data_IF_378684061039
#
_entry.id   IF_378684061039
#
_cell.length_a   1.000
_cell.length_b   1.000
_cell.length_c   1.000
_cell.angle_alpha   90.00
_cell.angle_beta   90.00
_cell.angle_gamma   90.00
#
_symmetry.space_group_name_H-M   'P 1'
#
loop_
_entity.id
_entity.type
_entity.pdbx_description
1 polymer ?
#
# COMPACT_ATOMS: atom_id res chain seq x y z
N UNK A 1 77.87 -20.57 56.60
CA UNK A 1 77.48 -21.66 56.85
C UNK A 1 76.16 -21.96 57.64
N UNK A 2 75.02 -22.69 57.08
CA UNK A 2 74.31 -23.11 57.56
C UNK A 2 72.70 -22.51 56.55
N UNK A 3 72.57 -23.02 55.52
CA UNK A 3 71.31 -22.77 54.39
C UNK A 3 69.92 -23.22 55.56
N UNK A 4 68.63 -22.18 54.94
CA UNK A 4 67.46 -23.19 55.68
C UNK A 4 67.01 -22.16 54.10
N UNK A 5 66.82 -22.99 52.85
CA UNK A 5 65.43 -22.70 52.24
C UNK A 5 64.13 -22.76 52.95
N UNK A 6 63.38 -21.77 52.59
CA UNK A 6 61.47 -21.52 52.94
C UNK A 6 60.98 -21.81 51.60
N UNK A 7 60.30 -22.62 51.40
CA UNK A 7 59.16 -22.43 50.41
C UNK A 7 57.89 -22.15 50.78
N UNK A 8 58.20 -21.01 50.01
CA UNK A 8 56.49 -20.02 50.08
C UNK A 8 55.94 -20.52 48.81
N UNK A 9 54.68 -21.62 49.35
CA UNK A 9 53.67 -21.51 48.57
C UNK A 9 52.63 -20.28 48.19
N UNK A 10 52.87 -20.10 47.05
CA UNK A 10 51.48 -18.69 46.52
C UNK A 10 50.97 -19.79 46.22
N UNK A 11 49.70 -19.47 46.94
CA UNK A 11 48.15 -19.66 46.70
C UNK A 11 47.63 -18.50 45.76
N UNK A 12 47.21 -19.03 44.58
CA UNK A 12 46.45 -18.25 43.68
C UNK A 12 44.67 -18.12 43.90
N UNK A 13 44.31 -16.61 44.20
CA UNK A 13 43.23 -16.98 43.91
C UNK A 13 42.36 -16.96 42.61
N UNK A 14 41.35 -17.89 42.46
CA UNK A 14 40.48 -18.58 41.60
C UNK A 14 39.72 -17.82 41.52
N UNK A 15 39.20 -16.43 40.71
CA UNK A 15 38.16 -16.08 40.30
C UNK A 15 36.99 -16.69 39.47
N UNK A 16 36.18 -17.01 40.58
CA UNK A 16 35.05 -17.65 39.79
C UNK A 16 34.10 -16.37 39.28
N UNK A 17 34.41 -15.84 38.22
CA UNK A 17 33.33 -15.18 37.26
C UNK A 17 32.15 -15.71 36.51
N UNK A 18 31.17 -15.23 37.91
CA UNK A 18 28.98 -15.53 37.53
C UNK A 18 28.76 -14.96 36.71
N UNK A 19 28.39 -15.24 35.47
CA UNK A 19 28.07 -14.90 34.21
C UNK A 19 26.92 -14.47 34.51
N UNK A 20 25.98 -13.80 34.99
CA UNK A 20 24.91 -13.83 35.42
C UNK A 20 24.05 -13.21 34.18
N UNK A 21 23.81 -13.99 32.81
CA UNK A 21 22.98 -13.47 31.78
C UNK A 21 21.68 -12.85 32.43
N UNK A 22 21.79 -11.23 32.27
CA UNK A 22 20.63 -10.29 32.59
C UNK A 22 19.65 -10.84 31.30
N UNK A 23 18.40 -11.27 31.97
CA UNK A 23 17.71 -11.84 30.47
C UNK A 23 16.89 -10.03 30.59
N UNK A 24 16.69 -9.44 30.15
CA UNK A 24 16.21 -8.42 29.83
C UNK A 24 14.82 -8.93 29.23
N UNK A 25 13.56 -8.84 29.27
CA UNK A 25 12.50 -8.84 29.13
C UNK A 25 12.03 -7.87 28.93
N UNK A 26 12.43 -7.31 27.73
CA UNK A 26 11.67 -6.65 26.74
C UNK A 26 9.92 -6.67 26.80
N UNK A 27 9.37 -6.12 28.13
CA UNK A 27 7.64 -5.97 27.63
C UNK A 27 7.67 -5.28 25.99
N UNK A 28 7.33 -5.92 25.34
CA UNK A 28 6.91 -5.61 24.24
C UNK A 28 5.88 -4.21 24.17
N UNK A 29 6.30 -3.04 24.09
CA UNK A 29 5.16 -1.85 24.34
C UNK A 29 3.92 -2.25 23.46
N UNK A 30 3.12 -2.22 24.27
CA UNK A 30 1.65 -2.58 24.06
C UNK A 30 0.82 -1.20 23.10
N UNK A 31 0.87 -1.33 22.09
CA UNK A 31 0.50 -0.92 20.81
C UNK A 31 -0.65 -0.85 21.37
N UNK A 32 -1.42 0.56 21.42
CA UNK A 32 -2.60 0.92 21.39
C UNK A 32 -3.24 0.18 20.09
N UNK A 33 -4.10 -0.18 20.31
CA UNK A 33 -4.53 -0.63 18.75
C UNK A 33 -5.45 0.44 18.44
N UNK A 34 -5.15 0.71 16.94
CA UNK A 34 -5.99 1.88 16.59
C UNK A 34 -7.62 1.58 16.62
N UNK A 35 -8.12 2.15 17.38
CA UNK A 35 -9.58 2.16 17.23
C UNK A 35 -10.42 1.72 16.12
N UNK A 36 -9.74 2.53 14.68
CA UNK A 36 -10.47 2.21 13.58
C UNK A 36 -10.70 0.50 13.06
N UNK A 37 -9.09 -0.27 13.84
CA UNK A 37 -9.09 -1.63 14.16
C UNK A 37 -9.78 -2.66 14.69
N UNK A 38 -10.03 -2.45 15.94
CA UNK A 38 -11.08 -2.28 16.40
C UNK A 38 -12.60 -2.74 16.38
N UNK A 39 -12.55 -1.33 15.64
CA UNK A 39 -14.11 -1.14 14.87
C UNK A 39 -14.23 -2.46 13.81
N UNK A 40 -13.37 -2.70 13.30
CA UNK A 40 -13.73 -4.11 12.25
C UNK A 40 -14.24 -5.30 13.06
N UNK A 41 -13.78 -5.64 14.40
CA UNK A 41 -13.55 -6.84 15.03
C UNK A 41 -12.82 -7.37 15.48
N UNK A 42 -13.39 -8.60 16.34
CA UNK A 42 -12.04 -9.08 16.86
C UNK A 42 -11.42 -9.95 16.11
N UNK A 43 -11.91 -10.32 14.97
CA UNK A 43 -11.37 -11.34 13.76
C UNK A 43 -10.13 -10.70 12.96
N UNK A 44 -9.65 -8.95 13.12
CA UNK A 44 -9.00 -8.11 12.68
C UNK A 44 -7.50 -7.66 13.44
N UNK A 45 -6.34 -7.48 13.21
CA UNK A 45 -5.68 -7.17 13.40
C UNK A 45 -4.48 -6.18 12.82
N UNK A 46 -3.72 -5.34 13.32
CA UNK A 46 -2.87 -4.06 12.75
C UNK A 46 -1.23 -4.86 12.71
N UNK A 47 -0.40 -5.20 12.00
CA UNK A 47 1.00 -5.53 12.03
C UNK A 47 1.86 -4.41 11.57
N UNK A 48 3.05 -5.13 11.44
CA UNK A 48 4.07 -4.29 10.74
C UNK A 48 4.88 -5.02 10.03
N UNK A 49 5.12 -4.90 9.04
CA UNK A 49 6.75 -5.79 8.56
C UNK A 49 8.02 -5.14 7.85
N UNK A 50 9.33 -5.67 7.83
CA UNK A 50 10.23 -4.73 7.44
C UNK A 50 10.17 -5.67 5.97
N UNK A 51 9.89 -5.06 5.10
CA UNK A 51 10.22 -5.57 3.72
C UNK A 51 10.67 -4.85 2.79
N UNK A 52 11.81 -4.77 1.46
CA UNK A 52 12.26 -4.06 0.86
C UNK A 52 12.47 -2.96 1.05
N UNK A 53 13.47 -3.15 2.72
CA UNK A 53 14.11 -1.63 2.72
C UNK A 53 12.99 -0.79 3.35
N UNK A 54 11.86 -0.87 3.64
CA UNK A 54 10.76 -0.59 3.98
C UNK A 54 10.06 -1.27 5.29
N UNK A 55 9.33 -0.32 6.61
CA UNK A 55 8.91 -0.52 6.85
C UNK A 55 7.05 -0.47 7.16
N UNK A 56 6.60 -1.69 6.14
CA UNK A 56 4.85 -1.84 6.23
C UNK A 56 4.27 -1.65 7.21
N UNK A 57 3.29 -0.71 7.17
CA UNK A 57 1.82 -1.45 7.97
C UNK A 57 0.98 -1.95 7.18
N UNK A 58 0.04 -2.57 8.26
CA UNK A 58 -1.18 -3.46 7.52
C UNK A 58 -2.01 -3.75 8.28
N UNK A 59 -3.15 -3.54 7.95
CA UNK A 59 -4.40 -4.37 8.74
C UNK A 59 -4.47 -6.22 7.81
N UNK A 60 -5.08 -7.06 9.02
CA UNK A 60 -4.98 -8.24 8.19
C UNK A 60 -6.58 -9.30 9.01
N UNK A 61 -7.07 -9.37 8.57
CA UNK A 61 -8.35 -10.27 9.14
C UNK A 61 -8.57 -11.71 7.72
N UNK A 62 -9.45 -12.70 8.80
CA UNK A 62 -10.46 -13.42 7.78
C UNK A 62 -9.32 -14.75 7.88
N UNK A 63 -9.97 -15.29 7.04
CA UNK A 63 -9.16 -17.07 6.65
C UNK A 63 -9.74 -17.05 5.12
N UNK A 64 -8.51 -18.11 4.45
CA UNK A 64 -9.06 -18.56 3.05
C UNK A 64 -8.21 -18.05 2.18
N UNK A 65 -8.57 -17.58 0.80
CA UNK A 65 -7.95 -17.34 -0.57
C UNK A 65 -6.95 -15.90 0.18
N UNK A 66 -6.03 -15.40 0.15
CA UNK A 66 -5.27 -14.15 0.23
C UNK A 66 -5.81 -12.96 -0.93
N UNK A 67 -6.26 -11.88 -0.64
CA UNK A 67 -7.10 -10.67 -0.73
C UNK A 67 -6.01 -9.58 -0.50
N UNK A 68 -5.18 -8.86 -1.66
CA UNK A 68 -4.47 -7.61 -0.48
C UNK A 68 -4.94 -6.11 -1.25
N UNK A 69 -5.25 -5.63 -0.35
CA UNK A 69 -5.79 -4.42 -1.11
C UNK A 69 -4.82 -3.50 -0.55
N UNK A 70 -4.44 -2.42 -1.87
CA UNK A 70 -3.63 -1.41 -1.97
C UNK A 70 -4.46 0.37 -2.29
N UNK A 71 -4.38 0.92 -1.06
CA UNK A 71 -5.32 2.27 -1.36
C UNK A 71 -4.62 2.95 -2.12
N UNK A 72 -5.36 4.31 -2.59
CA UNK A 72 -5.14 5.75 -3.25
C UNK A 72 -4.54 6.59 -2.25
N UNK A 73 -4.34 7.83 -3.24
CA UNK A 73 -4.44 9.27 -2.78
C UNK A 73 -5.65 9.88 -2.43
N UNK A 74 -6.13 10.57 -1.07
CA UNK A 74 -5.18 10.66 -0.05
C UNK A 74 -5.44 9.67 1.30
N UNK A 75 -5.04 8.55 1.12
CA UNK A 75 -6.12 7.34 2.14
C UNK A 75 -4.60 6.60 2.28
N UNK A 76 -4.89 5.80 3.10
CA UNK A 76 -4.81 4.45 4.15
C UNK A 76 -5.56 3.37 4.02
N UNK A 77 -5.07 2.68 4.47
CA UNK A 77 -6.03 0.76 4.76
C UNK A 77 -7.56 1.11 4.77
N UNK A 78 -7.74 2.18 5.65
CA UNK A 78 -9.00 2.63 6.22
C UNK A 78 -9.75 2.68 5.25
N UNK A 79 -9.47 3.18 3.89
CA UNK A 79 -10.49 2.65 2.56
C UNK A 79 -10.73 1.87 2.34
N UNK A 80 -10.32 0.72 2.90
CA UNK A 80 -11.48 -0.73 3.04
C UNK A 80 -11.99 -0.70 4.10
N UNK A 81 -12.05 0.03 5.27
CA UNK A 81 -12.50 -0.47 6.62
C UNK A 81 -13.98 -0.74 6.11
N UNK A 82 -14.58 -0.81 5.03
CA UNK A 82 -16.26 -0.85 5.18
C UNK A 82 -16.56 -2.29 4.63
N UNK A 83 -15.44 -2.18 3.47
CA UNK A 83 -15.52 -3.62 2.85
C UNK A 83 -14.39 -5.30 3.34
N UNK A 84 -13.74 -4.80 4.05
CA UNK A 84 -12.83 -5.59 4.81
C UNK A 84 -13.61 -6.64 5.74
N UNK A 85 -14.64 -6.23 6.40
CA UNK A 85 -15.45 -7.26 7.16
C UNK A 85 -16.60 -8.42 6.57
N UNK A 86 -16.80 -7.76 5.40
CA UNK A 86 -17.58 -8.55 4.46
C UNK A 86 -16.44 -9.82 3.40
N UNK A 87 -15.52 -9.01 3.34
CA UNK A 87 -14.59 -9.94 2.47
C UNK A 87 -13.56 -10.83 3.49
N UNK A 88 -13.75 -10.75 5.15
CA UNK A 88 -13.30 -11.61 6.00
C UNK A 88 -14.21 -12.83 5.96
N UNK A 89 -15.25 -12.60 5.70
CA UNK A 89 -15.69 -13.83 5.78
C UNK A 89 -14.99 -15.10 4.80
N UNK A 90 -14.41 -14.94 3.61
CA UNK A 90 -13.99 -15.95 2.83
C UNK A 90 -13.12 -15.94 2.50
N UNK A 91 -12.49 -14.75 2.39
CA UNK A 91 -10.98 -14.52 2.51
C UNK A 91 -10.20 -13.87 3.95
N UNK A 92 -8.67 -14.78 3.37
CA UNK A 92 -7.62 -13.44 4.10
C UNK A 92 -7.75 -12.50 3.54
N UNK A 93 -7.78 -11.71 4.26
CA UNK A 93 -7.63 -9.83 3.62
C UNK A 93 -6.82 -8.52 4.82
N UNK A 94 -6.24 -8.66 3.44
CA UNK A 94 -4.91 -7.88 3.80
C UNK A 94 -4.59 -6.01 3.39
N UNK A 95 -5.21 -5.21 4.30
CA UNK A 95 -4.83 -3.81 3.47
C UNK A 95 -3.62 -3.26 4.02
N UNK A 96 -3.26 -2.68 3.07
CA UNK A 96 -1.29 -2.28 3.17
C UNK A 96 -1.79 -1.17 2.99
N UNK A 97 -1.00 -0.34 3.93
CA UNK A 97 -0.63 1.16 4.14
C UNK A 97 0.70 0.96 2.81
N UNK A 98 0.89 1.80 1.70
CA UNK A 98 1.95 1.83 1.10
C UNK A 98 3.02 2.47 2.06
N UNK A 99 4.24 2.23 1.01
CA UNK A 99 5.68 2.86 1.49
C UNK A 99 5.26 4.70 1.90
N UNK A 100 5.56 4.66 3.41
CA UNK A 100 5.45 6.33 3.49
C UNK A 100 4.44 6.79 3.93
N UNK A 101 3.06 6.30 3.48
CA UNK A 101 2.10 6.72 3.93
C UNK A 101 1.50 6.25 4.93
N UNK A 102 0.18 6.23 5.33
CA UNK A 102 -0.61 5.35 7.06
C UNK A 102 0.29 5.46 7.95
N UNK A 103 0.69 4.55 8.50
CA UNK A 103 1.18 3.73 9.65
C UNK A 103 2.51 3.03 8.92
N UNK A 104 2.70 3.33 7.17
CA UNK A 104 4.31 2.85 6.98
C UNK A 104 5.19 4.01 7.06
N UNK A 105 5.91 3.56 7.34
CA UNK A 105 7.58 4.44 7.78
C UNK A 105 8.30 5.14 6.47
N UNK A 106 8.18 6.36 6.10
CA UNK A 106 8.91 7.03 5.29
C UNK A 106 10.38 6.81 4.94
N UNK A 107 10.39 6.61 3.41
CA UNK A 107 12.05 6.29 3.24
C UNK A 107 12.37 7.49 2.02
N UNK A 108 13.73 7.22 1.94
CA UNK A 108 14.49 8.15 0.93
C UNK A 108 13.90 8.23 -0.16
N UNK A 109 13.77 7.25 -0.93
CA UNK A 109 13.24 6.20 -2.62
C UNK A 109 12.12 5.54 -2.35
N UNK A 110 12.49 5.18 -3.65
CA UNK A 110 11.60 3.93 -4.32
C UNK A 110 9.91 4.10 -4.01
N UNK A 111 9.65 5.08 -4.32
CA UNK A 111 8.23 5.45 -4.85
C UNK A 111 7.81 5.03 -6.09
N UNK A 112 8.48 4.42 -6.99
CA UNK A 112 7.90 3.89 -8.20
C UNK A 112 7.65 2.88 -7.78
N UNK A 113 6.30 2.61 -8.76
CA UNK A 113 5.03 1.65 -8.81
C UNK A 113 5.98 0.10 -8.75
N UNK A 114 6.84 -0.23 -9.56
CA UNK A 114 7.45 -1.57 -9.78
C UNK A 114 8.56 -1.63 -8.15
N UNK A 115 8.96 -1.00 -7.52
CA UNK A 115 9.85 -0.83 -6.52
C UNK A 115 8.12 -1.10 -5.13
N UNK A 116 6.90 -0.27 -5.19
CA UNK A 116 6.41 -0.83 -4.13
C UNK A 116 5.43 -2.02 -4.37
N UNK A 117 5.81 -2.61 -5.90
CA UNK A 117 5.12 -4.10 -5.95
C UNK A 117 6.05 -5.24 -5.46
N UNK A 118 7.51 -4.68 -5.36
CA UNK A 118 8.23 -5.34 -4.91
C UNK A 118 7.99 -5.06 -2.93
N UNK A 119 7.68 -4.37 -2.53
CA UNK A 119 7.21 -4.36 -1.30
C UNK A 119 6.02 -5.06 -0.94
N UNK A 120 5.27 -5.20 -1.65
CA UNK A 120 3.83 -5.76 -1.48
C UNK A 120 4.46 -7.48 -1.82
N UNK A 121 5.19 -8.20 -2.34
CA UNK A 121 5.47 -8.70 -3.01
C UNK A 121 6.17 -9.72 -1.59
N UNK A 122 7.17 -8.85 -1.12
CA UNK A 122 7.69 -9.41 0.41
C UNK A 122 7.54 -9.57 1.50
N UNK A 123 6.45 -8.22 1.45
CA UNK A 123 4.96 -8.53 2.36
C UNK A 123 4.30 -9.69 1.96
N UNK A 124 3.82 -9.83 1.35
CA UNK A 124 3.06 -11.61 0.97
C UNK A 124 4.10 -12.58 1.31
N UNK A 125 5.14 -12.87 1.20
CA UNK A 125 5.64 -13.67 1.76
C UNK A 125 6.06 -13.74 2.89
N UNK A 126 6.25 -12.80 3.42
CA UNK A 126 6.30 -12.62 5.05
C UNK A 126 5.35 -13.17 5.94
N UNK A 127 3.97 -12.83 5.04
CA UNK A 127 2.67 -13.29 5.65
C UNK A 127 2.35 -14.82 5.25
N UNK A 128 3.36 -15.47 4.46
CA UNK A 128 3.18 -16.98 3.66
C UNK A 128 1.79 -16.98 3.30
N UNK A 129 1.65 -15.63 2.18
CA UNK A 129 0.33 -15.66 1.39
C UNK A 129 1.10 -16.16 0.15
N UNK A 130 0.31 -17.06 -0.58
CA UNK A 130 0.53 -17.87 -1.69
C UNK A 130 -0.90 -17.18 -2.57
N UNK A 131 -0.55 -17.47 -4.35
CA UNK A 131 -1.73 -16.70 -5.16
C UNK A 131 -2.36 -15.84 -4.60
N UNK A 132 -1.74 -14.63 -4.48
CA UNK A 132 -2.41 -13.67 -3.97
C UNK A 132 -3.51 -12.78 -4.81
N UNK A 133 -4.73 -12.66 -4.77
CA UNK A 133 -5.44 -11.55 -5.68
C UNK A 133 -5.19 -9.91 -5.01
N UNK A 134 -4.80 -9.02 -5.98
CA UNK A 134 -4.13 -7.99 -5.82
C UNK A 134 -5.19 -6.79 -6.22
N UNK A 135 -5.93 -6.31 -5.04
CA UNK A 135 -6.67 -4.94 -5.93
C UNK A 135 -6.33 -3.78 -5.19
N UNK A 136 -6.17 -2.89 -6.59
CA UNK A 136 -6.02 -1.30 -5.93
C UNK A 136 -6.60 -0.40 -6.73
N UNK A 137 -6.42 0.63 -5.43
CA UNK A 137 -6.88 1.88 -6.44
C UNK A 137 -6.36 3.18 -6.35
N UNK A 138 -6.68 4.01 -7.46
CA UNK A 138 -5.20 4.87 -7.67
C UNK A 138 -4.11 4.49 -7.89
N UNK A 139 -3.18 5.10 -7.21
CA UNK A 139 -1.90 5.02 -7.32
C UNK A 139 -2.05 3.94 -7.21
N UNK A 140 -2.74 3.14 -6.14
CA UNK A 140 -2.24 1.66 -5.43
C UNK A 140 -2.85 0.56 -6.81
N UNK A 141 -3.56 1.07 -7.47
CA UNK A 141 -3.83 0.34 -8.81
C UNK A 141 -2.90 0.29 -9.88
N UNK A 142 -1.68 0.84 -9.90
CA UNK A 142 -0.53 1.10 -10.12
C UNK A 142 0.74 0.35 -9.67
N UNK A 143 0.62 -0.09 -8.82
CA UNK A 143 1.36 -0.99 -7.67
C UNK A 143 0.72 -2.69 -7.87
N UNK A 144 -0.45 -2.53 -8.19
CA UNK A 144 -1.15 -3.84 -8.62
C UNK A 144 -1.05 -4.27 -9.84
N UNK A 145 -0.85 -3.17 -10.60
CA UNK A 145 -0.51 -3.84 -12.31
C UNK A 145 0.96 -4.12 -12.12
N UNK A 146 1.58 -3.18 -11.37
CA UNK A 146 3.62 -3.61 -11.19
C UNK A 146 3.68 -4.62 -10.92
N UNK A 147 2.76 -5.29 -9.83
CA UNK A 147 3.19 -6.78 -9.30
C UNK A 147 2.38 -7.48 -10.08
N UNK A 148 1.60 -7.70 -11.12
CA UNK A 148 1.07 -8.18 -11.41
C UNK A 148 2.06 -8.71 -12.90
N UNK A 149 2.59 -7.71 -13.41
CA UNK A 149 3.76 -7.98 -14.57
C UNK A 149 5.13 -8.01 -14.02
N UNK A 150 5.67 -7.96 -12.34
CA UNK A 150 6.89 -8.51 -11.72
C UNK A 150 6.25 -10.15 -11.44
N UNK A 151 5.17 -10.56 -10.91
CA UNK A 151 4.99 -11.72 -10.11
C UNK A 151 4.21 -12.42 -10.86
N UNK A 152 4.02 -12.88 -11.45
CA UNK A 152 2.80 -13.06 -12.12
C UNK A 152 2.51 -14.62 -11.91
N UNK A 153 3.38 -15.42 -11.43
CA UNK A 153 3.06 -16.51 -11.05
C UNK A 153 3.13 -16.58 -8.91
N UNK A 154 3.11 -16.02 -8.45
CA UNK A 154 2.55 -15.46 -7.19
C UNK A 154 1.18 -14.36 -7.29
N UNK A 155 0.73 -13.77 -8.56
CA UNK A 155 -0.38 -13.20 -8.31
C UNK A 155 -1.75 -14.38 -9.24
N UNK A 156 -2.79 -14.12 -8.89
CA UNK A 156 -3.80 -15.00 -9.23
C UNK A 156 -4.40 -13.89 -9.96
N UNK A 157 -4.80 -12.47 -9.64
CA UNK A 157 -5.30 -11.52 -10.76
C UNK A 157 -5.05 -10.23 -9.79
N UNK A 158 -5.52 -9.38 -10.66
CA UNK A 158 -5.33 -8.00 -10.03
C UNK A 158 -6.97 -7.18 -10.01
N UNK A 159 -7.15 -6.24 -10.06
CA UNK A 159 -8.41 -5.48 -9.78
C UNK A 159 -7.96 -3.93 -9.83
N UNK A 160 -8.27 -2.93 -10.54
CA UNK A 160 -7.68 -1.79 -10.57
C UNK A 160 -8.71 -0.75 -10.83
N UNK A 161 -8.95 0.01 -9.54
CA UNK A 161 -10.00 0.64 -9.09
C UNK A 161 -9.89 2.11 -9.60
N UNK A 162 -10.77 2.78 -10.68
CA UNK A 162 -10.44 3.91 -11.33
C UNK A 162 -9.32 4.81 -11.22
N UNK A 163 -8.19 3.40 -12.06
CA UNK A 163 -7.13 4.02 -12.62
C UNK A 163 -6.30 4.39 -13.78
N UNK A 164 -6.21 5.30 -14.62
CA UNK A 164 -5.48 5.07 -15.62
C UNK A 164 -3.78 4.89 -15.78
N UNK A 165 -3.60 3.98 -16.52
CA UNK A 165 -1.63 3.74 -16.16
C UNK A 165 -0.85 4.70 -17.11
N UNK A 166 0.47 4.88 -16.05
CA UNK A 166 1.30 5.75 -17.07
C UNK A 166 2.07 5.51 -18.09
N UNK A 167 1.74 6.19 -19.52
CA UNK A 167 2.31 5.69 -20.63
C UNK A 167 1.61 5.31 -21.49
N UNK A 168 0.39 4.36 -20.82
CA UNK A 168 -1.15 3.28 -21.33
C UNK A 168 -1.86 4.11 -21.63
N UNK A 169 -2.19 3.93 -22.70
CA UNK A 169 -3.71 3.94 -23.90
C UNK A 169 -3.71 5.47 -23.77
N UNK A 170 -4.86 6.55 -23.10
CA UNK A 170 -5.16 7.97 -23.12
C UNK A 170 -4.15 8.50 -22.14
N UNK A 171 -3.47 8.04 -21.73
CA UNK A 171 -2.39 8.85 -20.63
C UNK A 171 -1.85 10.40 -21.63
N UNK A 172 -1.53 10.86 -22.16
CA UNK A 172 -1.48 11.82 -22.28
C UNK A 172 -2.61 12.99 -22.51
N UNK A 173 -3.81 12.33 -22.69
CA UNK A 173 -4.99 12.95 -21.95
C UNK A 173 -5.58 13.29 -20.76
N UNK A 174 -4.89 12.20 -20.00
CA UNK A 174 -4.82 12.55 -18.15
C UNK A 174 -4.07 13.16 -17.79
N UNK A 175 -2.66 13.62 -18.90
CA UNK A 175 -1.72 14.48 -18.26
C UNK A 175 -2.36 16.14 -17.98
N UNK A 176 -2.94 16.28 -19.70
CA UNK A 176 -3.16 17.47 -20.09
C UNK A 176 -5.06 18.15 -19.33
N UNK A 177 -5.50 16.90 -18.87
CA UNK A 177 -6.78 17.07 -18.20
C UNK A 177 -6.85 17.96 -17.49
N UNK A 178 -7.51 19.40 -16.81
CA UNK A 178 -6.75 20.12 -16.03
C UNK A 178 -7.93 18.88 -14.64
N UNK A 179 -8.66 18.08 -14.68
CA UNK A 179 -9.06 17.26 -13.42
C UNK A 179 -7.84 17.15 -12.61
N UNK A 180 -6.65 16.38 -13.75
CA UNK A 180 -5.89 15.94 -13.08
C UNK A 180 -4.68 17.02 -12.73
N UNK A 181 -5.06 18.09 -12.19
CA UNK A 181 -4.21 19.70 -12.44
C UNK A 181 -3.03 19.04 -11.02
N UNK A 182 -3.55 18.37 -10.08
CA UNK A 182 -2.99 18.21 -8.86
C UNK A 182 -1.31 17.13 -9.52
N UNK A 183 -1.23 16.29 -10.42
CA UNK A 183 0.11 15.55 -10.40
C UNK A 183 0.95 16.58 -10.98
N UNK A 184 0.63 17.21 -12.12
CA UNK A 184 1.35 18.49 -12.17
C UNK A 184 1.95 19.28 -11.00
N UNK A 185 1.16 19.75 -10.35
CA UNK A 185 1.82 20.08 -8.99
C UNK A 185 1.97 19.67 -7.88
N UNK A 186 1.99 18.23 -7.74
CA UNK A 186 2.32 17.75 -7.11
C UNK A 186 4.29 16.64 -7.24
N UNK A 187 4.02 16.84 -8.97
CA UNK A 187 5.28 16.57 -9.27
C UNK A 187 6.44 17.65 -9.10
N UNK A 188 6.19 18.80 -9.08
CA UNK A 188 7.02 19.96 -8.58
C UNK A 188 7.67 19.63 -7.57
N UNK A 189 9.27 20.21 -7.60
CA UNK A 189 10.10 19.91 -6.23
C UNK A 189 9.61 20.80 -5.35
N UNK A 190 10.12 20.42 -3.60
CA UNK A 190 9.94 21.78 -3.05
C UNK A 190 8.74 22.16 -2.41
N UNK A 191 8.02 22.87 -3.78
CA UNK A 191 6.56 23.86 -3.36
C UNK A 191 5.86 23.50 -3.08
N UNK A 192 5.35 22.04 -3.57
CA UNK A 192 4.26 21.44 -2.71
C UNK A 192 3.65 21.22 -1.10
N UNK A 193 5.58 20.83 -0.39
CA UNK A 193 5.27 20.77 0.60
C UNK A 193 5.32 22.21 1.36
N UNK A 194 5.78 23.30 1.02
CA UNK A 194 6.21 24.41 1.42
C UNK A 194 4.43 25.12 1.40
N UNK A 195 3.75 24.68 0.66
CA UNK A 195 2.45 25.50 0.45
C UNK A 195 1.50 24.47 1.41
N UNK A 196 1.58 23.06 1.36
CA UNK A 196 0.53 22.21 2.38
C UNK A 196 1.01 21.90 3.53
N UNK A 197 2.28 21.93 3.61
CA UNK A 197 2.07 22.12 5.39
C UNK A 197 1.88 22.60 6.28
N UNK A 198 1.15 22.09 7.32
CA UNK A 198 -0.16 22.69 8.20
C UNK A 198 -1.20 22.79 7.92
N UNK A 199 -1.36 22.61 6.36
CA UNK A 199 -2.78 23.07 5.58
C UNK A 199 -3.18 21.62 5.01
N UNK A 200 -2.49 20.62 5.92
CA UNK A 200 -3.17 19.24 5.15
C UNK A 200 -4.86 18.74 5.02
N UNK A 201 -5.39 19.46 5.93
CA UNK A 201 -7.12 18.74 5.82
C UNK A 201 -7.36 20.00 5.19
N UNK A 202 -6.69 21.17 5.09
CA UNK A 202 -7.58 22.02 3.51
C UNK A 202 -7.11 21.61 2.13
N UNK A 203 -6.22 21.13 2.10
CA UNK A 203 -5.92 20.25 0.69
C UNK A 203 -6.22 18.73 0.61
N UNK A 204 -6.50 17.88 1.38
CA UNK A 204 -6.95 17.15 1.57
C UNK A 204 -8.68 16.87 1.15
N UNK A 205 -9.08 17.72 1.82
CA UNK A 205 -10.74 18.22 1.93
C UNK A 205 -10.81 18.67 -0.14
N UNK A 206 -9.88 19.18 -0.82
CA UNK A 206 -10.39 19.37 -1.96
C UNK A 206 -10.29 18.16 -2.94
N UNK A 207 -9.58 16.69 -2.61
CA UNK A 207 -10.21 15.48 -2.88
C UNK A 207 -11.08 15.09 -2.62
N UNK A 208 -11.35 14.87 -1.04
CA UNK A 208 -12.33 14.40 -0.20
C UNK A 208 -13.64 14.62 -0.34
N UNK A 209 -14.30 14.62 -1.19
CA UNK A 209 -15.65 15.16 -1.47
C UNK A 209 -16.38 15.50 0.11
N UNK A 210 -17.76 16.10 -0.01
CA UNK A 210 -18.34 16.70 2.18
C UNK A 210 -19.66 15.03 1.37
N UNK A 211 -19.73 15.12 0.70
CA UNK A 211 -20.78 14.10 0.58
C UNK A 211 -20.62 12.25 0.61
N UNK A 212 -19.20 12.10 0.45
CA UNK A 212 -18.80 11.03 1.04
C UNK A 212 -17.70 10.93 2.17
N UNK A 213 -17.21 12.11 2.30
CA UNK A 213 -16.05 11.94 3.63
C UNK A 213 -16.60 13.14 4.71
N UNK A 214 -16.50 12.49 5.68
CA UNK A 214 -16.62 13.39 7.51
C UNK A 214 -15.67 14.71 7.49
N UNK A 215 -15.64 14.89 8.26
CA UNK A 215 -14.58 16.42 8.87
C UNK A 215 -14.36 15.21 9.66
N UNK A 216 -14.10 14.05 10.19
CA UNK A 216 -13.05 12.65 10.75
C UNK A 216 -12.54 12.30 10.01
N UNK A 217 -13.04 11.66 8.62
CA UNK A 217 -12.64 11.55 7.69
C UNK A 217 -11.22 12.01 7.38
N UNK A 218 -11.47 13.17 6.97
CA UNK A 218 -10.67 14.20 6.66
C UNK A 218 -8.78 14.66 7.49
N UNK A 219 -9.73 14.29 8.94
CA UNK A 219 -8.82 14.92 10.26
C UNK A 219 -7.57 13.39 10.52
N UNK A 220 -8.66 12.27 10.09
CA UNK A 220 -7.82 11.15 10.32
C UNK A 220 -6.98 11.01 9.00
N UNK A 221 -6.70 11.54 7.53
CA UNK A 221 -5.92 11.50 6.67
C UNK A 221 -4.63 12.48 7.17
N UNK A 222 -5.61 13.74 7.22
CA UNK A 222 -4.76 15.19 6.80
C UNK A 222 -3.71 14.48 8.36
N UNK A 223 -3.97 14.10 9.90
CA UNK A 223 -3.07 13.65 10.63
C UNK A 223 -1.64 12.88 10.11
N UNK A 224 -2.25 11.72 9.58
CA UNK A 224 -1.29 10.81 8.71
C UNK A 224 0.31 11.69 7.89
N UNK A 225 -0.65 12.99 7.00
CA UNK A 225 0.02 13.73 5.81
C UNK A 225 1.15 14.75 6.73
N UNK A 226 0.60 15.06 8.11
CA UNK A 226 1.40 16.28 9.23
C UNK A 226 2.69 15.59 9.56
N UNK A 227 2.42 14.13 9.73
CA UNK A 227 4.07 13.51 10.74
C UNK A 227 4.90 13.79 9.87
N UNK A 228 6.08 14.17 10.04
CA UNK A 228 7.18 13.82 9.60
C UNK A 228 7.58 12.75 8.64
N UNK A 229 8.09 13.58 7.01
CA UNK A 229 7.98 13.10 5.95
C UNK A 229 7.12 12.72 5.08
N UNK A 230 5.66 12.32 5.31
CA UNK A 230 5.03 11.76 5.06
C UNK A 230 4.21 12.25 4.13
N UNK A 231 4.63 13.73 4.06
CA UNK A 231 4.29 14.31 2.95
C UNK A 231 4.56 13.97 1.85
N UNK A 232 5.83 14.62 2.11
CA UNK A 232 6.97 14.45 1.53
C UNK A 232 6.51 12.96 0.63
N UNK A 233 6.74 11.72 1.26
CA UNK A 233 6.87 10.25 0.91
C UNK A 233 5.60 10.32 -0.56
N UNK A 234 4.38 10.91 0.24
CA UNK A 234 3.29 10.99 -0.72
C UNK A 234 3.31 11.71 -2.13
N UNK A 235 4.07 12.60 -1.94
CA UNK A 235 4.41 13.42 -3.31
C UNK A 235 5.77 13.00 -4.43
N UNK A 236 6.65 11.82 -3.62
CA UNK A 236 7.99 11.55 -4.27
C UNK A 236 6.59 10.32 -5.07
N UNK A 237 5.79 9.86 -5.11
CA UNK A 237 4.95 8.90 -5.49
C UNK A 237 4.59 9.59 -6.74
N UNK A 238 4.14 10.99 -7.10
CA UNK A 238 3.83 11.34 -8.31
C UNK A 238 4.83 11.82 -9.38
N UNK A 239 6.29 11.77 -8.09
CA UNK A 239 7.57 12.31 -9.18
C UNK A 239 8.07 11.06 -9.53
N UNK A 240 7.31 10.03 -9.01
CA UNK A 240 8.08 9.04 -9.34
C UNK A 240 7.23 8.46 -11.35
N UNK A 241 6.38 9.45 -11.71
CA UNK A 241 5.47 9.26 -13.02
C UNK A 241 6.43 8.92 -14.16
N UNK A 242 7.18 9.78 -14.33
CA UNK A 242 8.38 9.30 -15.38
C UNK A 242 9.33 8.15 -15.34
N UNK A 243 9.30 7.16 -14.09
CA UNK A 243 9.64 6.21 -14.48
C UNK A 243 8.51 5.03 -14.22
N UNK A 244 7.35 5.17 -13.86
CA UNK A 244 6.74 4.56 -14.16
C UNK A 244 6.02 4.58 -15.28
N UNK A 245 6.02 5.47 -16.27
CA UNK A 245 5.65 5.07 -17.55
C UNK A 245 6.74 4.74 -18.67
N UNK A 246 8.13 4.92 -18.14
CA UNK A 246 8.86 3.71 -18.30
C UNK A 246 9.32 2.08 -18.09
N UNK A 247 8.77 2.08 -17.11
CA UNK A 247 8.35 0.52 -16.52
C UNK A 247 7.04 -0.09 -17.33
N UNK A 248 5.86 0.51 -17.66
CA UNK A 248 4.74 0.44 -18.22
C UNK A 248 4.73 -0.04 -19.63
N UNK A 249 5.72 1.48 -20.33
CA UNK A 249 5.64 0.77 -21.71
C UNK A 249 7.01 -0.36 -22.40
N UNK A 250 7.62 -0.56 -20.99
CA UNK A 250 8.74 -1.81 -21.88
C UNK A 250 8.00 -3.34 -21.42
N UNK A 251 6.80 -3.38 -20.92
CA UNK A 251 6.00 -4.83 -20.53
C UNK A 251 5.24 -5.13 -21.70
N UNK A 252 6.51 -5.91 -22.15
CA UNK A 252 5.78 -7.14 -23.25
C UNK A 252 5.56 -8.49 -23.03
N UNK A 253 5.71 -9.30 -21.93
CA UNK A 253 5.65 -10.37 -21.72
C UNK A 253 4.12 -10.82 -21.53
N UNK A 254 3.97 -11.99 -21.86
CA UNK A 254 2.44 -12.44 -22.05
C UNK A 254 2.25 -12.73 -20.70
N UNK A 255 1.01 -12.59 -19.99
CA UNK A 255 0.50 -12.68 -18.64
C UNK A 255 -1.24 -13.19 -18.91
N UNK A 256 -1.55 -14.05 -18.53
CA UNK A 256 -2.88 -14.66 -18.89
C UNK A 256 -3.97 -14.24 -17.46
N UNK A 257 -3.56 -14.15 -16.38
CA UNK A 257 -3.87 -13.65 -15.39
C UNK A 257 -5.28 -12.95 -15.67
N UNK A 258 -6.48 -12.51 -14.67
CA UNK A 258 -7.21 -11.69 -15.20
C UNK A 258 -6.73 -10.55 -14.55
N UNK A 259 -6.84 -9.43 -15.26
CA UNK A 259 -6.94 -7.87 -15.15
C UNK A 259 -8.45 -7.16 -15.38
N UNK A 260 -8.73 -6.51 -14.06
CA UNK A 260 -10.08 -5.96 -13.83
C UNK A 260 -10.09 -4.44 -13.82
N UNK A 261 -10.30 -3.46 -14.77
CA UNK A 261 -10.47 -2.38 -14.82
C UNK A 261 -11.60 -2.26 -14.25
N UNK A 262 -11.62 -1.31 -13.24
CA UNK A 262 -13.01 -1.27 -12.30
C UNK A 262 -13.32 0.63 -12.04
N UNK A 263 -13.69 1.65 -13.56
CA UNK A 263 -13.86 3.10 -13.27
C UNK A 263 -15.34 3.10 -12.63
N UNK A 264 -15.16 4.07 -11.74
CA UNK A 264 -16.18 4.72 -11.05
C UNK A 264 -17.59 5.10 -12.08
N UNK A 265 -18.74 4.42 -12.64
CA UNK A 265 -19.67 4.85 -13.56
C UNK A 265 -19.44 6.90 -14.08
N UNK A 266 -19.11 7.47 -12.75
CA UNK A 266 -19.35 9.01 -13.63
C UNK A 266 -17.66 10.11 -13.23
N UNK A 267 -17.25 8.63 -12.77
CA UNK A 267 -15.81 8.88 -13.15
C UNK A 267 -15.19 9.52 -14.77
N UNK A 268 -14.53 10.92 -14.28
CA UNK A 268 -13.75 11.30 -15.37
C UNK A 268 -12.79 10.37 -16.28
N UNK A 269 -12.38 9.51 -15.61
CA UNK A 269 -11.19 8.25 -16.15
C UNK A 269 -12.63 7.02 -16.98
N UNK A 270 -13.72 6.83 -16.76
CA UNK A 270 -14.41 5.62 -17.45
C UNK A 270 -14.34 5.63 -18.55
N UNK A 271 -14.50 7.07 -19.44
CA UNK A 271 -14.16 6.85 -20.72
C UNK A 271 -12.78 6.50 -21.37
N UNK A 272 -11.94 6.55 -20.69
CA UNK A 272 -10.26 6.44 -21.00
C UNK A 272 -10.10 4.70 -20.77
N UNK A 273 -10.95 3.88 -20.20
CA UNK A 273 -10.97 2.32 -19.85
C UNK A 273 -10.58 1.34 -21.27
N UNK A 274 -11.14 1.86 -22.02
CA UNK A 274 -11.58 0.84 -23.66
C UNK A 274 -10.06 1.31 -23.90
N UNK A 275 -9.20 2.60 -24.10
CA UNK A 275 -8.13 2.52 -24.97
C UNK A 275 -7.01 2.20 -23.84
N UNK A 276 -7.07 2.39 -22.47
CA UNK A 276 -5.98 1.48 -21.02
C UNK A 276 -6.44 0.07 -21.82
N UNK A 277 -7.76 -0.78 -21.88
CA UNK A 277 -7.98 -2.37 -21.65
C UNK A 277 -7.57 -2.56 -23.25
N UNK A 278 -6.90 -2.01 -24.53
CA UNK A 278 -6.76 -2.22 -25.96
C UNK A 278 -4.90 -1.90 -25.69
N UNK A 279 -4.79 -0.68 -25.03
CA UNK A 279 -3.00 -1.05 -24.64
C UNK A 279 -2.61 -2.08 -23.81
N UNK A 280 -3.38 -2.42 -22.58
CA UNK A 280 -2.73 -3.69 -22.33
C UNK A 280 -2.70 -5.16 -23.03
N UNK A 281 -3.77 -5.27 -23.45
CA UNK A 281 -3.89 -6.37 -24.54
C UNK A 281 -2.84 -6.47 -25.51
N UNK A 282 -2.43 -5.19 -26.43
CA UNK A 282 -1.07 -4.94 -27.03
C UNK A 282 -0.08 -5.50 -26.14
N UNK A 283 -0.12 -5.07 -24.90
CA UNK A 283 1.26 -5.36 -24.37
C UNK A 283 1.28 -6.61 -23.44
N UNK A 284 0.39 -7.69 -23.79
CA UNK A 284 0.33 -9.17 -23.61
C UNK A 284 -0.40 -9.24 -22.43
N UNK A 285 -0.94 -8.75 -22.04
CA UNK A 285 -2.61 -9.05 -21.10
C UNK A 285 -3.30 -9.49 -21.92
N UNK A 286 -3.55 -10.70 -21.78
CA UNK A 286 -4.43 -11.69 -22.35
C UNK A 286 -6.00 -11.92 -21.78
N UNK A 287 -6.48 -11.34 -20.68
CA UNK A 287 -7.21 -11.32 -20.24
C UNK A 287 -7.85 -9.88 -19.31
N UNK A 288 -8.40 -9.10 -19.96
CA UNK A 288 -8.65 -7.55 -19.71
C UNK A 288 -10.12 -7.84 -19.16
N UNK A 289 -10.50 -7.40 -18.40
CA UNK A 289 -12.13 -6.97 -18.75
C UNK A 289 -12.40 -4.97 -17.50
N UNK A 290 -13.40 -4.57 -18.11
CA UNK A 290 -13.92 -3.58 -17.86
C UNK A 290 -15.05 -4.05 -16.89
N UNK A 291 -15.24 -3.26 -15.44
CA UNK A 291 -16.33 -3.63 -14.88
C UNK A 291 -16.80 -2.58 -14.06
N UNK A 292 -17.77 -1.79 -15.01
CA UNK A 292 -18.48 -0.50 -14.32
C UNK A 292 -19.01 -0.14 -12.79
N UNK A 293 -18.28 0.24 -11.90
CA UNK A 293 -18.98 0.50 -10.73
C UNK A 293 -20.11 1.50 -10.95
N UNK A 294 -21.51 1.07 -10.98
CA UNK A 294 -22.97 2.10 -10.46
C UNK A 294 -22.41 3.26 -9.84
N UNK A 295 -23.10 4.58 -9.83
CA UNK A 295 -23.52 5.33 -9.05
C UNK A 295 -22.03 6.08 -8.15
N UNK A 296 -20.76 6.18 -8.48
CA UNK A 296 -19.45 5.98 -8.25
C UNK A 296 -18.69 6.87 -8.52
N UNK A 297 -18.14 7.73 -8.38
CA UNK A 297 -16.86 8.89 -9.02
C UNK A 297 -15.60 8.18 -8.99
N UNK A 298 -14.59 8.52 -7.79
CA UNK A 298 -13.52 8.11 -8.06
C UNK A 298 -13.28 7.21 -6.73
N UNK A 299 -13.75 7.44 -5.10
CA UNK A 299 -13.50 6.85 -4.64
C UNK A 299 -14.77 5.93 -4.08
N UNK A 300 -14.55 4.55 -5.15
CA UNK A 300 -15.56 3.78 -5.47
C UNK A 300 -15.90 2.66 -4.01
N UNK A 301 -14.36 2.21 -3.53
CA UNK A 301 -14.77 1.69 -1.90
C UNK A 301 -16.00 2.44 -1.01
N UNK A 302 -15.34 3.63 -0.79
CA UNK A 302 -15.97 4.43 0.15
C UNK A 302 -17.53 5.24 -0.77
N UNK A 303 -17.85 4.91 -1.74
CA UNK A 303 -19.10 5.43 -2.30
C UNK A 303 -20.17 4.38 -2.49
N UNK A 304 -19.68 3.08 -2.66
CA UNK A 304 -20.31 1.58 -3.38
C UNK A 304 -19.66 0.24 -2.48
N UNK A 305 -19.03 0.76 -1.43
CA UNK A 305 -18.81 -0.59 -0.70
C UNK A 305 -18.96 -2.12 -0.88
N UNK A 306 -20.62 -1.88 -0.94
CA UNK A 306 -21.15 -3.52 -1.00
C UNK A 306 -21.05 -3.68 -2.85
N UNK A 307 -20.87 -2.91 -3.35
CA UNK A 307 -20.61 -3.50 -5.11
C UNK A 307 -19.57 -4.02 -5.02
N UNK A 308 -18.32 -3.04 -4.70
CA UNK A 308 -16.63 -3.43 -4.94
C UNK A 308 -16.25 -4.48 -4.06
N UNK A 309 -17.31 -4.88 -3.10
CA UNK A 309 -16.98 -6.06 -2.12
C UNK A 309 -17.62 -7.28 -2.75
N UNK A 310 -18.72 -6.72 -3.63
CA UNK A 310 -19.03 -8.25 -4.30
C UNK A 310 -18.47 -8.70 -5.68
N UNK A 311 -18.02 -7.12 -6.64
CA UNK A 311 -17.30 -7.34 -7.59
C UNK A 311 -15.76 -8.08 -6.93
N UNK A 312 -15.00 -8.14 -6.42
CA UNK A 312 -14.03 -9.09 -5.50
C UNK A 312 -14.15 -10.02 -5.16
N UNK A 313 -15.13 -10.71 -4.86
CA UNK A 313 -15.33 -11.60 -4.24
C UNK A 313 -15.85 -12.83 -6.11
N UNK A 314 -16.13 -11.69 -7.22
CA UNK A 314 -16.59 -12.70 -8.18
C UNK A 314 -14.97 -13.21 -9.10
N UNK A 315 -13.99 -12.22 -8.88
CA UNK A 315 -12.99 -12.44 -9.29
C UNK A 315 -11.92 -13.28 -8.38
N UNK A 316 -12.04 -12.93 -7.00
CA UNK A 316 -10.81 -13.51 -6.33
C UNK A 316 -11.10 -14.75 -5.29
N UNK A 317 -12.10 -15.87 -6.00
CA UNK A 317 -12.12 -16.81 -5.90
C UNK A 317 -11.24 -17.64 -6.95
#
# INVERSE_FOLDING_TARGET
MWNCNHWILKLLPVFIVVTGAIIYSEAAPTRRTDPAVAALGSGFASGTAQVNGAMLHYVRGGAGPAVILLHGFPEDWYEYHRIMPELAKQFTVVAVDLRGLGGSIPTEGGYDAANMAEDVHQLAEHLHLEHVYVVGHDIGGMVAYAFARRYPQTCRGVMMLDIPLPGLGSWDEVKASPVTWHMNFQETPDLPEQLIAGREAIYLRHFLGANTFSDADVARYAKSYAAPDHLRAALEIYRASPANEKFDAAQQSVITIPLVLAPGENSPFEKLMPSLADALRAHGCANVKIEIIRNSVHYIADEQPEAVAQLIERYAR
#
